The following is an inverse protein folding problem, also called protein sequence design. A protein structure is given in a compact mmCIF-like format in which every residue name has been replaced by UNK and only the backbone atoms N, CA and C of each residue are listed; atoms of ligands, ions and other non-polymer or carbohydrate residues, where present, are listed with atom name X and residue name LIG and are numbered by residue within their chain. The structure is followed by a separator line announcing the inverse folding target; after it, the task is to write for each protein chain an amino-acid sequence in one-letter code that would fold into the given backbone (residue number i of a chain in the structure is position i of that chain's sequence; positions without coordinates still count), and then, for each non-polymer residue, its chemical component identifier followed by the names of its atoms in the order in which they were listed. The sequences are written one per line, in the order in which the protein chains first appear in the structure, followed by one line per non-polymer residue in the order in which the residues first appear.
data_IF_697602995538
#
_entry.id   IF_697602995538
#
_cell.length_a   1.000
_cell.length_b   1.000
_cell.length_c   1.000
_cell.angle_alpha   90.00
_cell.angle_beta   90.00
_cell.angle_gamma   90.00
#
_symmetry.space_group_name_H-M   'P 1'
#
loop_
_entity.id
_entity.type
_entity.pdbx_description
1 polymer ?
#
# COMPACT_ATOMS: atom_id res chain seq x y z
N UNK A 1 14.83 19.18 19.21
CA UNK A 1 13.11 18.12 18.30
C UNK A 1 13.46 17.25 18.50
N UNK A 2 12.29 16.79 19.01
CA UNK A 2 12.32 14.79 19.07
C UNK A 2 12.16 14.54 17.77
N UNK A 3 13.36 13.21 17.79
CA UNK A 3 13.38 12.49 16.85
C UNK A 3 11.77 11.52 16.46
N UNK A 4 10.96 12.15 15.70
CA UNK A 4 10.05 11.57 15.54
C UNK A 4 9.30 10.67 13.98
N UNK A 5 8.90 10.02 13.87
CA UNK A 5 8.41 9.40 12.08
C UNK A 5 7.02 9.17 12.38
N UNK A 6 6.44 9.60 11.05
CA UNK A 6 5.50 8.72 10.73
C UNK A 6 4.93 8.65 9.76
N UNK A 7 3.83 7.20 9.57
CA UNK A 7 3.05 6.21 8.70
C UNK A 7 2.14 6.46 8.29
N UNK A 8 1.56 6.74 6.65
CA UNK A 8 0.35 6.27 6.24
C UNK A 8 -0.26 5.04 5.78
N UNK A 9 -1.38 4.49 6.05
CA UNK A 9 -2.10 3.49 5.15
C UNK A 9 -1.99 3.93 3.96
N UNK A 10 -1.99 2.87 3.14
CA UNK A 10 -2.23 3.25 1.80
C UNK A 10 -3.76 3.23 1.00
N UNK A 11 -4.60 2.77 1.82
CA UNK A 11 -6.04 3.03 1.66
C UNK A 11 -6.36 4.29 2.44
N UNK A 12 -5.50 4.87 3.25
CA UNK A 12 -6.00 6.29 3.54
C UNK A 12 -5.87 7.18 2.17
N UNK A 13 -5.00 7.01 1.27
CA UNK A 13 -4.36 7.81 0.30
C UNK A 13 -5.55 7.97 -1.01
N UNK A 14 -6.46 6.96 -1.18
CA UNK A 14 -7.22 6.53 -1.89
C UNK A 14 -8.75 6.46 -1.52
N UNK A 15 -8.91 5.66 -0.69
CA UNK A 15 -10.19 5.21 -0.37
C UNK A 15 -10.91 6.58 0.53
N UNK A 16 -12.47 6.73 0.45
CA UNK A 16 -12.65 7.88 1.01
C UNK A 16 -13.74 7.29 1.72
N UNK A 17 -14.89 8.19 2.77
CA UNK A 17 -15.77 7.78 3.89
C UNK A 17 -16.75 7.04 2.67
N UNK A 18 -17.10 7.76 1.81
CA UNK A 18 -18.40 7.31 1.06
C UNK A 18 -18.10 6.39 0.62
N UNK A 19 -17.01 5.53 0.36
CA UNK A 19 -16.86 3.60 0.27
C UNK A 19 -17.90 3.03 1.12
N UNK A 20 -18.26 3.92 2.75
CA UNK A 20 -18.92 3.25 3.23
C UNK A 20 -20.54 3.00 2.83
N UNK A 21 -20.91 3.80 2.11
CA UNK A 21 -22.44 4.02 1.83
C UNK A 21 -23.08 2.53 1.73
N UNK A 22 -22.69 1.79 1.08
CA UNK A 22 -22.90 0.12 0.90
C UNK A 22 -22.88 -0.39 1.95
N UNK A 23 -22.06 -0.01 3.51
CA UNK A 23 -21.72 -0.92 4.65
C UNK A 23 -21.02 -2.10 4.41
N UNK A 24 -20.45 -2.13 3.26
CA UNK A 24 -19.03 -3.29 2.49
C UNK A 24 -18.32 -3.53 3.45
N UNK A 25 -18.07 -4.62 4.83
CA UNK A 25 -17.05 -5.20 5.29
C UNK A 25 -15.58 -4.86 4.72
N UNK A 26 -15.57 -5.21 3.60
CA UNK A 26 -14.15 -5.40 2.98
C UNK A 26 -13.69 -3.55 2.81
N UNK A 27 -14.23 -2.54 3.49
CA UNK A 27 -13.63 -1.27 3.57
C UNK A 27 -13.67 -0.87 4.80
N UNK A 28 -13.94 -1.69 6.13
CA UNK A 28 -14.26 -1.53 7.21
C UNK A 28 -12.85 -1.65 8.01
N UNK A 29 -12.05 -0.55 7.79
CA UNK A 29 -10.38 -0.08 8.57
C UNK A 29 -10.45 0.29 9.64
N UNK A 30 -8.82 0.41 10.76
CA UNK A 30 -8.98 1.24 11.84
C UNK A 30 -7.95 1.57 11.64
N UNK A 31 -7.56 2.77 11.44
CA UNK A 31 -8.39 3.84 11.66
C UNK A 31 -9.57 4.12 10.59
N UNK A 32 -10.63 4.67 10.65
CA UNK A 32 -11.87 4.58 9.68
C UNK A 32 -11.22 5.63 8.52
N UNK A 33 -11.60 5.30 7.20
CA UNK A 33 -11.73 5.78 6.64
C UNK A 33 -12.18 7.35 6.77
N UNK A 34 -11.86 8.47 5.75
CA UNK A 34 -11.77 10.12 6.13
C UNK A 34 -12.27 10.71 4.78
N UNK A 35 -12.84 11.71 4.93
CA UNK A 35 -12.85 12.58 3.76
C UNK A 35 -12.04 12.95 2.92
N UNK A 36 -12.77 13.23 1.29
CA UNK A 36 -11.99 13.83 0.20
C UNK A 36 -11.09 14.87 0.58
N UNK A 37 -10.69 15.85 2.08
CA UNK A 37 -10.27 16.91 2.44
C UNK A 37 -8.66 15.88 3.20
N UNK A 38 -9.28 15.08 4.20
CA UNK A 38 -8.45 14.37 4.98
C UNK A 38 -7.08 14.03 3.88
N UNK A 39 -7.65 12.89 2.77
CA UNK A 39 -7.04 12.51 2.32
C UNK A 39 -6.08 13.50 0.78
N UNK A 40 -6.77 14.65 1.09
CA UNK A 40 -5.94 15.52 0.34
C UNK A 40 -4.78 15.98 1.11
N UNK A 41 -4.81 16.06 2.26
CA UNK A 41 -3.56 16.70 3.26
C UNK A 41 -2.94 15.63 3.56
N UNK A 42 -3.38 13.94 3.78
CA UNK A 42 -2.07 13.62 3.95
C UNK A 42 -1.12 13.13 2.31
N UNK A 43 -1.65 13.46 1.61
CA UNK A 43 -1.45 13.09 -0.15
C UNK A 43 0.20 14.71 0.11
N UNK A 44 -0.73 15.64 0.69
CA UNK A 44 0.30 16.65 1.03
C UNK A 44 1.30 16.89 1.84
N UNK A 45 1.28 16.00 2.61
CA UNK A 45 1.90 15.95 3.92
C UNK A 45 2.87 14.63 3.41
N UNK A 46 3.00 13.81 3.03
CA UNK A 46 3.84 13.06 2.22
C UNK A 46 4.85 13.54 0.92
N UNK A 47 4.20 14.77 0.09
CA UNK A 47 5.03 15.58 -0.78
C UNK A 47 5.93 16.63 0.21
N UNK A 48 5.39 17.20 1.00
CA UNK A 48 5.78 18.36 1.75
C UNK A 48 7.15 17.22 2.65
N UNK A 49 7.05 16.35 2.91
CA UNK A 49 8.11 15.79 4.35
C UNK A 49 7.58 15.62 5.22
N UNK A 50 6.56 15.97 5.05
CA UNK A 50 5.68 16.09 7.24
C UNK A 50 5.65 14.44 7.40
N UNK A 51 4.94 13.62 6.31
CA UNK A 51 4.61 12.30 6.74
C UNK A 51 5.86 11.53 5.44
N UNK A 52 6.29 10.46 6.51
CA UNK A 52 7.83 9.88 6.20
C UNK A 52 7.60 8.64 5.49
N UNK A 53 6.64 7.96 5.59
CA UNK A 53 6.57 6.54 5.64
C UNK A 53 4.88 6.04 5.10
N UNK A 54 4.57 5.46 3.74
CA UNK A 54 3.36 4.47 3.72
C UNK A 54 3.81 3.01 3.69
N UNK A 55 2.48 2.76 4.63
CA UNK A 55 2.48 1.30 5.04
C UNK A 55 1.27 0.80 4.23
N UNK A 56 1.52 -0.72 4.08
CA UNK A 56 0.53 -1.66 3.38
C UNK A 56 -0.64 -1.75 4.49
N UNK A 57 -0.39 -1.51 5.86
CA UNK A 57 -1.89 -1.81 6.68
C UNK A 57 -2.30 -3.61 6.46
N UNK A 58 -1.15 -4.30 5.38
CA UNK A 58 -2.05 -5.45 5.56
C UNK A 58 -2.48 -6.40 6.81
N UNK A 59 -4.17 -6.17 6.78
CA UNK A 59 -4.72 -7.29 8.05
C UNK A 59 -5.56 -8.19 7.18
N UNK A 60 -5.05 -9.37 6.92
CA UNK A 60 -5.61 -10.72 6.64
C UNK A 60 -6.58 -10.94 7.58
N UNK A 61 -7.78 -10.89 7.41
CA UNK A 61 -9.10 -11.44 7.85
C UNK A 61 -9.51 -12.42 7.78
N UNK A 62 -10.61 -13.07 8.53
CA UNK A 62 -10.93 -14.98 7.65
C UNK A 62 -12.11 -14.33 7.04
N UNK A 63 -12.64 -14.75 5.97
CA UNK A 63 -13.70 -14.90 5.86
C UNK A 63 -15.41 -14.64 6.64
N UNK A 64 -15.01 -15.68 7.41
CA UNK A 64 -16.06 -16.16 8.79
C UNK A 64 -16.54 -14.42 9.09
N UNK A 65 -15.07 -13.48 9.57
CA UNK A 65 -15.52 -12.66 10.54
C UNK A 65 -15.59 -11.29 9.39
N UNK A 66 -15.42 -10.99 7.75
CA UNK A 66 -15.59 -10.32 7.10
C UNK A 66 -17.33 -10.48 6.83
N UNK A 67 -17.59 -11.88 6.44
CA UNK A 67 -19.32 -11.89 6.18
C UNK A 67 -20.06 -11.49 7.26
N UNK A 68 -20.18 -10.57 7.62
CA UNK A 68 -21.34 -10.62 8.63
C UNK A 68 -21.65 -9.03 8.56
N UNK A 69 -22.78 -8.80 9.14
CA UNK A 69 -23.31 -7.08 9.22
C UNK A 69 -21.78 -6.10 9.46
N UNK A 70 -22.16 -5.00 8.66
CA UNK A 70 -20.74 -4.38 9.05
C UNK A 70 -20.51 -4.21 10.68
N UNK A 71 -21.35 -3.57 11.71
CA UNK A 71 -21.03 -3.30 12.86
C UNK A 71 -20.31 -4.43 13.65
N UNK A 72 -20.73 -5.86 13.10
CA UNK A 72 -20.02 -7.02 13.55
C UNK A 72 -18.71 -7.41 12.63
N UNK A 73 -18.72 -6.99 11.82
CA UNK A 73 -17.36 -7.49 10.54
C UNK A 73 -15.95 -6.92 11.90
N UNK A 74 -15.01 -7.84 11.13
CA UNK A 74 -13.73 -7.27 12.19
C UNK A 74 -13.34 -6.11 11.33
N UNK A 75 -12.64 -4.99 11.94
CA UNK A 75 -11.50 -4.00 10.83
C UNK A 75 -10.34 -4.79 10.31
N UNK A 76 -9.79 -4.53 8.69
CA UNK A 76 -9.24 -4.91 8.34
C UNK A 76 -9.44 -5.34 6.93
N UNK A 77 -8.27 -4.54 6.19
CA UNK A 77 -7.97 -5.18 4.60
C UNK A 77 -6.79 -5.66 4.21
N UNK A 78 -6.42 -6.52 3.30
CA UNK A 78 -5.21 -6.98 2.57
C UNK A 78 -5.23 -5.72 1.52
N UNK A 79 -3.63 -5.52 1.88
CA UNK A 79 -2.99 -4.55 1.26
C UNK A 79 -1.31 -4.59 0.47
N UNK A 80 -0.72 -6.02 0.87
CA UNK A 80 0.42 -6.10 0.03
C UNK A 80 0.25 -6.27 -1.72
N UNK A 81 -0.39 -7.09 -2.30
CA UNK A 81 -0.46 -7.06 -3.62
C UNK A 81 -0.96 -5.42 -4.24
N UNK A 82 -1.88 -5.11 -3.54
CA UNK A 82 -2.13 -3.55 -4.14
C UNK A 82 -1.18 -2.77 -4.00
N UNK A 83 -0.49 -2.48 -2.98
CA UNK A 83 0.52 -1.57 -2.05
C UNK A 83 0.97 -0.72 -3.72
N UNK A 84 1.49 -1.09 -4.34
CA UNK A 84 2.15 -0.38 -5.59
C UNK A 84 1.29 0.21 -6.33
N UNK A 85 0.57 -0.39 -6.89
CA UNK A 85 -0.54 -0.04 -7.71
C UNK A 85 -1.69 1.36 -7.13
N UNK A 86 -1.96 0.70 -5.47
CA UNK A 86 -2.78 2.44 -4.79
C UNK A 86 -1.70 3.58 -4.98
N UNK A 87 -0.63 3.25 -4.46
CA UNK A 87 0.21 4.65 -4.14
C UNK A 87 0.80 5.24 -5.31
N UNK A 88 1.22 4.46 -6.70
CA UNK A 88 1.35 4.76 -7.84
C UNK A 88 0.25 5.52 -8.47
N UNK A 89 -0.50 5.16 -7.91
CA UNK A 89 -2.15 6.09 -8.98
C UNK A 89 -2.40 7.42 -8.27
N UNK A 90 -1.65 8.08 -7.17
CA UNK A 90 -2.35 8.88 -6.80
C UNK A 90 -0.66 10.12 -6.68
N UNK A 91 0.49 9.33 -6.07
CA UNK A 91 1.51 10.18 -5.82
C UNK A 91 2.43 9.46 -7.42
N UNK A 92 3.42 10.64 -7.52
CA UNK A 92 4.65 10.26 -8.40
C UNK A 92 5.59 9.57 -8.06
N UNK A 93 6.24 8.89 -9.08
CA UNK A 93 7.00 7.52 -8.88
C UNK A 93 8.22 7.69 -7.62
N UNK A 94 9.20 9.29 -7.68
CA UNK A 94 10.03 9.52 -6.51
C UNK A 94 9.28 9.06 -5.58
N UNK A 95 8.43 10.10 -5.42
CA UNK A 95 8.04 10.31 -4.04
C UNK A 95 7.35 8.71 -3.22
N UNK A 96 6.92 7.93 -4.11
CA UNK A 96 6.26 6.54 -4.11
C UNK A 96 7.59 5.94 -3.50
N UNK A 97 8.63 5.89 -4.09
CA UNK A 97 9.62 4.73 -3.89
C UNK A 97 10.48 5.44 -2.81
N UNK A 98 10.43 6.49 -2.31
CA UNK A 98 11.06 7.46 -1.22
C UNK A 98 10.45 7.01 0.11
N UNK A 99 8.98 6.90 0.28
CA UNK A 99 8.15 6.44 1.05
C UNK A 99 8.08 4.77 1.31
N UNK A 100 7.83 4.34 0.79
CA UNK A 100 8.14 2.96 0.38
C UNK A 100 9.33 2.22 0.75
N UNK A 101 10.59 2.81 0.13
CA UNK A 101 11.77 2.43 0.61
C UNK A 101 13.11 2.98 1.25
N UNK A 102 13.07 3.84 0.63
CA UNK A 102 14.39 5.01 1.07
C UNK A 102 14.45 5.08 2.61
N UNK A 103 13.20 5.75 2.82
CA UNK A 103 12.90 6.45 4.10
C UNK A 103 12.53 5.51 5.58
N UNK A 104 12.28 4.45 4.70
CA UNK A 104 11.73 3.42 5.96
C UNK A 104 13.26 2.82 6.33
N UNK A 105 14.04 2.70 5.55
CA UNK A 105 15.43 1.86 5.60
C UNK A 105 16.32 3.38 6.50
N UNK A 106 16.25 4.20 6.44
CA UNK A 106 16.68 5.26 7.08
C UNK A 106 16.42 5.10 8.74
N UNK A 107 15.14 5.11 9.02
CA UNK A 107 14.28 5.52 9.82
C UNK A 107 15.10 3.81 11.00
N UNK A 108 14.44 2.84 10.38
CA UNK A 108 15.38 1.46 10.71
C UNK A 108 16.79 1.40 11.07
N UNK A 109 17.47 2.55 10.01
CA UNK A 109 18.99 2.21 10.50
C UNK A 109 19.75 1.28 9.66
N UNK A 110 18.64 0.93 8.47
CA UNK A 110 19.51 -0.22 7.82
C UNK A 110 20.55 0.74 6.41
N UNK A 111 21.38 -0.10 5.95
CA UNK A 111 22.14 0.41 4.57
C UNK A 111 21.45 1.10 3.41
N UNK A 112 21.58 2.01 2.82
CA UNK A 112 21.00 2.45 1.36
C UNK A 112 21.45 1.41 0.35
N UNK A 113 20.70 0.91 0.20
CA UNK A 113 20.78 0.24 -1.23
C UNK A 113 21.22 1.23 -2.62
N UNK A 114 21.96 1.04 -3.25
CA UNK A 114 22.54 1.51 -4.82
C UNK A 114 22.13 0.37 -5.67
N UNK A 115 22.17 0.63 -6.93
CA UNK A 115 21.83 0.16 -7.83
C UNK A 115 23.50 -0.31 -8.56
N UNK A 116 24.17 -0.15 -8.02
CA UNK A 116 25.68 -0.34 -8.59
C UNK A 116 26.74 -1.96 -9.28
N UNK A 117 27.43 -1.48 -9.66
CA UNK A 117 28.13 -2.94 -10.09
C UNK A 117 28.79 -3.34 -8.35
N UNK A 118 28.70 -4.72 -8.75
CA UNK A 118 29.50 -5.20 -7.99
C UNK A 118 28.99 -5.35 -6.58
N UNK A 119 27.74 -4.36 -6.24
CA UNK A 119 26.86 -4.23 -4.80
C UNK A 119 26.31 -5.97 -5.00
N UNK A 120 25.08 -6.41 -3.80
CA UNK A 120 24.28 -6.74 -3.48
C UNK A 120 22.77 -6.61 -4.18
N UNK A 121 22.43 -7.48 -5.21
CA UNK A 121 20.80 -7.25 -5.59
C UNK A 121 20.20 -7.32 -5.00
N UNK A 122 19.20 -6.38 -4.71
CA UNK A 122 17.61 -6.90 -3.93
C UNK A 122 16.94 -5.60 -4.60
N UNK A 123 16.41 -6.06 -5.76
CA UNK A 123 15.54 -5.41 -6.81
C UNK A 123 14.42 -5.77 -6.90
N UNK A 124 13.55 -4.60 -7.46
CA UNK A 124 11.92 -4.97 -7.86
C UNK A 124 11.81 -4.41 -9.19
N UNK A 125 11.31 -5.52 -9.45
CA UNK A 125 10.94 -5.26 -11.38
C UNK A 125 9.67 -4.91 -11.35
N UNK A 126 9.44 -3.80 -12.18
CA UNK A 126 8.10 -2.77 -12.05
C UNK A 126 8.05 -2.16 -13.81
N UNK A 127 6.43 -1.85 -14.04
CA UNK A 127 6.54 -0.57 -14.98
C UNK A 127 5.30 0.43 -13.96
N UNK A 128 5.71 1.23 -13.79
CA UNK A 128 4.84 2.44 -13.10
C UNK A 128 3.67 3.08 -14.15
N UNK A 129 3.81 2.28 -15.52
CA UNK A 129 2.78 3.06 -16.42
C UNK A 129 2.01 1.87 -16.44
N UNK A 130 0.82 2.17 -17.38
CA UNK A 130 -0.56 1.26 -17.53
C UNK A 130 -1.62 0.82 -16.09
N UNK A 131 -2.41 1.26 -16.80
CA UNK A 131 -3.61 0.48 -15.53
C UNK A 131 -4.28 -0.92 -15.06
N UNK A 132 -4.84 -1.65 -14.41
CA UNK A 132 -5.37 -2.84 -14.11
C UNK A 132 -6.34 -2.97 -13.64
N UNK A 133 -7.34 -3.72 -13.83
CA UNK A 133 -8.18 -3.82 -12.56
C UNK A 133 -7.77 -4.83 -11.59
N UNK A 134 -7.47 -4.87 -10.58
CA UNK A 134 -6.92 -5.23 -9.65
C UNK A 134 -8.30 -6.73 -8.56
N UNK A 135 -7.95 -7.73 -9.23
CA UNK A 135 -8.84 -8.65 -9.37
C UNK A 135 -8.34 -9.59 -7.93
N UNK A 136 -9.30 -10.80 -8.34
CA UNK A 136 -8.87 -11.94 -6.97
C UNK A 136 -7.75 -12.82 -7.06
N UNK A 137 -7.33 -12.92 -8.74
CA UNK A 137 -6.54 -13.72 -8.97
C UNK A 137 -5.17 -12.99 -8.88
N UNK A 138 -5.16 -11.62 -8.38
CA UNK A 138 -3.70 -10.45 -8.36
C UNK A 138 -3.81 -11.13 -6.68
N UNK A 139 -4.49 -11.58 -6.21
CA UNK A 139 -4.08 -11.83 -4.74
C UNK A 139 -3.91 -13.32 -4.17
N UNK A 140 -2.25 -13.18 -3.28
CA UNK A 140 -1.43 -14.12 -3.05
C UNK A 140 -1.88 -15.08 -1.65
N UNK A 141 -2.12 -13.87 -1.08
CA UNK A 141 -2.98 -13.69 0.65
C UNK A 141 -3.68 -14.78 0.57
N UNK A 142 -3.38 -15.45 1.99
CA UNK A 142 -4.93 -16.73 1.74
C UNK A 142 -5.95 -15.70 2.29
N UNK A 143 -6.18 -14.98 2.76
CA UNK A 143 -7.20 -13.83 2.73
C UNK A 143 -7.08 -13.17 1.53
N UNK A 144 -9.09 -13.71 1.03
CA UNK A 144 -9.08 -12.78 -0.46
C UNK A 144 -9.98 -11.21 -0.14
N UNK A 145 -9.74 -10.70 1.32
CA UNK A 145 -10.41 -9.37 1.30
C UNK A 145 -9.77 -8.09 1.46
N UNK A 146 -9.88 -7.72 0.24
CA UNK A 146 -9.42 -6.65 0.01
C UNK A 146 -10.21 -5.23 -0.26
N UNK A 147 -10.16 -4.09 0.18
CA UNK A 147 -10.82 -2.85 -0.46
C UNK A 147 -10.52 -2.32 -1.73
N UNK A 148 -9.54 -3.23 -2.23
CA UNK A 148 -9.24 -2.66 -3.92
C UNK A 148 -9.79 -3.67 -4.64
N UNK A 149 -10.07 -4.98 -4.60
CA UNK A 149 -10.91 -5.47 -5.36
C UNK A 149 -11.90 -4.99 -6.67
N UNK A 150 -11.65 -5.02 -7.52
CA UNK A 150 -12.57 -4.19 -8.92
C UNK A 150 -12.08 -3.33 -9.10
N UNK A 151 -11.00 -2.37 -8.44
CA UNK A 151 -10.45 -1.11 -8.21
C UNK A 151 -9.37 -1.05 -9.47
N UNK A 152 -9.61 -0.10 -10.07
CA UNK A 152 -8.21 0.19 -11.33
C UNK A 152 -7.33 0.67 -10.35
N UNK A 153 -6.41 0.14 -11.04
CA UNK A 153 -4.72 0.37 -10.17
C UNK A 153 -3.28 0.77 -11.43
N UNK A 154 -2.40 1.81 -10.84
CA UNK A 154 -1.42 2.11 -11.54
C UNK A 154 -0.26 1.52 -11.66
N UNK A 155 0.26 1.23 -12.90
CA UNK A 155 1.71 0.26 -12.82
C UNK A 155 1.33 -1.20 -12.55
N UNK A 156 2.52 -1.93 -12.68
CA UNK A 156 2.84 -3.37 -12.53
C UNK A 156 4.38 -4.06 -11.93
N UNK A 157 3.57 -4.41 -10.87
CA UNK A 157 5.56 -5.45 -10.46
C UNK A 157 5.27 -6.65 -11.28
N UNK A 158 6.33 -6.68 -11.59
CA UNK A 158 6.49 -7.92 -12.44
C UNK A 158 7.61 -9.27 -11.42
N UNK A 159 8.41 -8.49 -10.42
CA UNK A 159 8.80 -9.75 -9.37
C UNK A 159 10.07 -8.87 -8.88
N UNK A 160 10.68 -9.86 -8.24
CA UNK A 160 11.72 -9.54 -7.49
C UNK A 160 13.08 -9.93 -7.61
N UNK A 161 14.37 -9.76 -7.51
CA UNK A 161 15.44 -10.27 -7.31
C UNK A 161 16.09 -10.13 -6.29
N UNK A 162 15.75 -11.05 -5.30
CA UNK A 162 16.81 -11.11 -3.92
C UNK A 162 17.42 -12.11 -3.45
N UNK A 163 18.80 -12.08 -2.69
CA UNK A 163 19.14 -13.92 -1.91
C UNK A 163 19.67 -14.37 -3.52
N UNK A 164 19.93 -13.58 -4.20
CA UNK A 164 20.45 -14.83 -5.41
C UNK A 164 19.16 -15.57 -6.76
N UNK A 165 18.22 -15.07 -6.01
CA UNK A 165 16.86 -15.71 -6.99
C UNK A 165 16.26 -15.10 -7.26
N UNK A 166 15.46 -14.85 -8.67
CA UNK A 166 14.75 -14.22 -9.77
C UNK A 166 13.22 -14.68 -8.89
N UNK A 167 12.06 -14.22 -8.37
CA UNK A 167 10.91 -14.97 -8.77
C UNK A 167 9.71 -13.84 -9.65
N UNK A 168 9.62 -13.98 -10.42
CA UNK A 168 8.62 -13.43 -11.60
C UNK A 168 6.56 -13.94 -11.03
N UNK A 169 6.16 -12.44 -11.15
CA UNK A 169 4.53 -13.27 -10.45
C UNK A 169 3.86 -13.81 -12.01
#
# INVERSE_FOLDING_TARGET
GLKVSCSVSAHHLTLIDDELDFFDSKVKVTPPLRTKSDTKALLKGLKDGVIDVITSDHNPIDIEHKKLEFSLAKDGTIGLESLFGTVNSVLDIETTIKALTINPRAIFGQESITIEKDTVANLTLFNPEGISVFSKENILSTSKNSAFTGKELKGKVYGIFANKKLVLN
#
